data_IF_071614113112
#
_entry.id   IF_071614113112
#
_cell.length_a   1.000
_cell.length_b   1.000
_cell.length_c   1.000
_cell.angle_alpha   90.00
_cell.angle_beta   90.00
_cell.angle_gamma   90.00
#
_symmetry.space_group_name_H-M   'P 1'
#
loop_
_entity.id
_entity.type
_entity.pdbx_description
1 polymer ?
#
# COMPACT_ATOMS: atom_id res chain seq x y z
N UNK A 1 -59.01 24.35 -13.84
CA UNK A 1 -58.61 25.02 -12.75
C UNK A 1 -58.98 23.26 -11.55
N UNK A 2 -58.12 22.64 -11.56
CA UNK A 2 -56.36 22.60 -11.50
C UNK A 2 -56.37 20.85 -11.93
N UNK A 3 -54.80 20.88 -12.72
CA UNK A 3 -53.71 20.06 -11.43
C UNK A 3 -53.55 19.59 -10.61
N UNK A 4 -52.98 18.69 -9.90
CA UNK A 4 -51.69 18.27 -10.50
C UNK A 4 -51.60 16.61 -9.85
N UNK A 5 -51.43 16.12 -9.76
CA UNK A 5 -49.90 15.48 -10.36
C UNK A 5 -49.82 13.97 -10.69
N UNK A 6 -49.35 13.18 -11.42
CA UNK A 6 -48.85 12.20 -11.88
C UNK A 6 -47.29 12.10 -11.02
N UNK A 7 -46.99 10.65 -10.67
CA UNK A 7 -45.26 9.70 -10.68
C UNK A 7 -44.94 9.83 -9.53
N UNK A 8 -43.98 9.13 -9.70
CA UNK A 8 -43.09 9.24 -8.98
C UNK A 8 -42.41 9.04 -7.54
N UNK A 9 -42.48 8.17 -6.83
CA UNK A 9 -41.17 7.95 -5.63
C UNK A 9 -41.33 6.43 -5.67
N UNK A 10 -40.13 5.62 -6.40
CA UNK A 10 -38.78 5.63 -6.76
C UNK A 10 -38.52 4.58 -5.84
N UNK A 11 -37.61 3.75 -6.42
CA UNK A 11 -37.18 2.33 -5.51
C UNK A 11 -36.21 3.14 -4.69
N UNK A 12 -36.57 2.48 -3.62
CA UNK A 12 -35.80 2.46 -2.11
C UNK A 12 -34.49 1.97 -2.19
N UNK A 13 -33.94 2.26 -2.87
CA UNK A 13 -32.23 2.21 -2.60
C UNK A 13 -31.94 2.75 -1.74
N UNK A 14 -31.69 1.69 -0.66
CA UNK A 14 -31.05 1.40 0.26
C UNK A 14 -29.67 1.58 0.19
N UNK A 15 -29.13 3.57 0.21
CA UNK A 15 -27.54 3.38 0.05
C UNK A 15 -27.31 2.69 1.08
N UNK A 16 -26.22 1.55 0.79
CA UNK A 16 -25.21 1.05 1.86
C UNK A 16 -24.45 1.92 2.98
N UNK A 17 -24.07 3.17 2.07
CA UNK A 17 -23.34 3.82 2.26
C UNK A 17 -23.94 5.02 4.11
N UNK A 18 -25.19 4.67 3.99
CA UNK A 18 -25.93 5.68 5.04
C UNK A 18 -26.12 5.11 6.13
N UNK A 19 -25.94 3.45 6.28
CA UNK A 19 -25.90 2.53 7.61
C UNK A 19 -24.03 2.29 8.37
N UNK A 20 -23.38 3.18 6.96
CA UNK A 20 -22.13 2.77 8.10
C UNK A 20 -21.60 4.07 8.95
N UNK A 21 -21.92 4.08 10.21
CA UNK A 21 -21.37 5.07 11.11
C UNK A 21 -19.89 5.79 10.76
N UNK A 22 -19.94 6.80 10.39
CA UNK A 22 -18.32 7.55 10.51
C UNK A 22 -17.47 7.20 10.85
N UNK A 23 -16.70 6.50 10.59
CA UNK A 23 -15.12 5.69 11.12
C UNK A 23 -13.70 7.14 11.26
N UNK A 24 -14.00 8.01 12.29
CA UNK A 24 -13.35 9.06 12.37
C UNK A 24 -11.58 8.50 12.96
N UNK A 25 -10.60 8.85 12.18
CA UNK A 25 -9.63 8.02 12.13
C UNK A 25 -9.16 8.58 12.99
N UNK A 26 -8.26 8.67 13.84
CA UNK A 26 -7.63 9.56 14.40
C UNK A 26 -6.41 10.51 13.68
N UNK A 27 -5.51 11.49 13.62
CA UNK A 27 -4.79 11.66 13.32
C UNK A 27 -3.19 10.82 13.30
N UNK A 28 -3.55 10.15 14.39
CA UNK A 28 -2.06 9.55 14.61
C UNK A 28 -2.20 8.08 13.64
N UNK A 29 -3.34 7.51 13.73
CA UNK A 29 -3.71 5.95 12.74
C UNK A 29 -3.37 6.19 11.74
N UNK A 30 -3.69 7.42 10.98
CA UNK A 30 -3.48 7.90 9.53
C UNK A 30 -2.04 8.21 9.47
N UNK A 31 -1.40 8.81 9.99
CA UNK A 31 0.14 8.87 9.94
C UNK A 31 0.63 7.61 10.38
N UNK A 32 0.39 6.53 11.48
CA UNK A 32 1.05 5.27 11.28
C UNK A 32 1.04 4.08 10.36
N UNK A 33 -0.08 4.54 9.74
CA UNK A 33 -0.41 3.74 8.14
C UNK A 33 0.26 4.37 7.06
N UNK A 34 0.24 6.12 7.09
CA UNK A 34 1.02 6.29 5.95
C UNK A 34 3.04 6.17 6.60
N UNK A 35 3.27 6.34 7.52
CA UNK A 35 4.19 5.72 7.60
C UNK A 35 4.93 4.48 7.63
N UNK A 36 4.04 3.17 7.45
CA UNK A 36 4.08 2.01 6.88
C UNK A 36 3.93 2.02 5.37
N UNK A 37 2.95 2.78 4.67
CA UNK A 37 3.22 2.50 3.68
C UNK A 37 4.28 2.96 2.73
N UNK A 38 5.16 3.98 3.21
CA UNK A 38 6.44 4.71 3.24
C UNK A 38 7.36 3.80 3.71
N UNK A 39 7.04 2.94 4.62
CA UNK A 39 8.42 1.89 4.78
C UNK A 39 7.97 0.55 3.87
N UNK A 40 7.23 0.44 2.87
CA UNK A 40 6.88 -0.52 1.82
C UNK A 40 7.81 -0.07 0.80
N UNK A 41 7.37 1.79 0.26
CA UNK A 41 7.82 2.09 -0.70
C UNK A 41 9.60 2.80 -0.59
N UNK A 42 9.65 2.57 0.62
CA UNK A 42 11.15 2.59 0.65
C UNK A 42 11.99 1.01 0.52
N UNK A 43 11.59 0.08 1.00
CA UNK A 43 11.92 -1.37 0.14
C UNK A 43 11.69 -1.30 -1.13
N UNK A 44 11.08 -1.01 -1.75
CA UNK A 44 10.62 -1.24 -3.28
C UNK A 44 12.09 0.00 -3.85
N UNK A 45 11.70 0.82 -3.30
CA UNK A 45 13.49 1.98 -4.17
C UNK A 45 14.56 1.41 -3.63
N UNK A 46 14.69 0.65 -2.95
CA UNK A 46 16.14 -0.12 -2.66
C UNK A 46 16.19 -1.27 -3.48
N UNK A 47 14.89 -1.58 -3.84
CA UNK A 47 15.06 -2.81 -4.76
C UNK A 47 15.44 -2.23 -6.79
N UNK A 48 15.01 -1.17 -7.03
CA UNK A 48 15.06 -0.23 -7.73
C UNK A 48 16.19 0.11 -8.20
N UNK A 49 16.82 0.68 -6.93
CA UNK A 49 18.69 0.99 -6.96
C UNK A 49 19.25 -0.12 -7.00
N UNK A 50 18.82 -1.39 -6.26
CA UNK A 50 19.61 -2.37 -6.51
C UNK A 50 19.54 -3.21 -8.29
N UNK A 51 18.91 -2.57 -9.18
CA UNK A 51 18.19 -3.19 -10.42
C UNK A 51 18.89 -2.38 -11.11
N UNK A 52 18.93 -0.91 -11.11
CA UNK A 52 19.69 -0.15 -11.76
C UNK A 52 21.53 -0.46 -11.70
N UNK A 53 21.77 -0.32 -10.08
CA UNK A 53 23.28 -1.06 -10.20
C UNK A 53 23.86 -1.99 -10.90
N UNK A 54 22.49 -3.39 -11.04
CA UNK A 54 23.38 -4.15 -11.34
C UNK A 54 23.29 -4.46 -13.19
N UNK A 55 21.78 -3.27 -13.95
CA UNK A 55 22.39 -3.12 -14.82
C UNK A 55 23.72 -1.80 -15.69
N UNK A 56 23.81 -1.42 -14.88
CA UNK A 56 24.65 -0.35 -15.12
C UNK A 56 26.45 -1.42 -15.25
N UNK A 57 26.44 -2.21 -14.80
CA UNK A 57 27.43 -3.58 -14.91
C UNK A 57 27.49 -3.89 -16.00
N UNK A 58 29.22 -4.45 -16.58
CA UNK A 58 29.68 -4.93 -17.86
C UNK A 58 28.52 -5.86 -17.92
N UNK A 59 28.44 -7.01 -17.67
CA UNK A 59 27.98 -8.60 -17.71
C UNK A 59 27.03 -8.10 -16.22
N UNK A 60 25.61 -7.66 -17.07
CA UNK A 60 24.85 -7.71 -15.63
C UNK A 60 24.13 -9.17 -14.95
N UNK A 61 24.27 -8.85 -13.89
CA UNK A 61 23.32 -10.99 -13.16
C UNK A 61 21.75 -10.67 -13.39
N UNK A 62 21.44 -11.22 -14.34
CA UNK A 62 19.82 -11.60 -14.76
C UNK A 62 19.36 -11.81 -13.79
N UNK A 63 20.39 -13.23 -12.98
CA UNK A 63 19.11 -13.36 -11.56
C UNK A 63 18.65 -12.61 -10.72
N UNK A 64 19.76 -11.65 -10.32
CA UNK A 64 19.80 -10.48 -9.25
C UNK A 64 18.99 -9.60 -9.54
N UNK A 65 18.74 -9.13 -10.97
CA UNK A 65 17.79 -8.54 -11.62
C UNK A 65 16.25 -8.84 -11.43
N UNK A 66 15.96 -10.60 -11.90
CA UNK A 66 14.80 -11.55 -11.62
C UNK A 66 14.25 -11.26 -10.26
N UNK A 67 15.24 -11.61 -9.16
CA UNK A 67 15.14 -11.67 -8.24
C UNK A 67 14.52 -10.40 -7.35
N UNK A 68 14.87 -9.06 -7.43
CA UNK A 68 14.73 -7.98 -7.04
C UNK A 68 13.55 -7.48 -7.95
N UNK A 69 13.13 -7.59 -9.21
CA UNK A 69 11.69 -7.40 -9.65
C UNK A 69 10.53 -8.17 -8.95
N UNK A 70 10.90 -9.80 -8.78
CA UNK A 70 9.64 -10.80 -7.58
C UNK A 70 9.64 -10.28 -6.82
N UNK A 71 10.88 -9.59 -5.96
CA UNK A 71 10.84 -8.97 -4.45
C UNK A 71 9.63 -7.64 -5.01
N UNK A 72 9.79 -7.04 -5.39
CA UNK A 72 8.62 -5.64 -5.96
C UNK A 72 7.37 -6.02 -6.08
N UNK A 73 7.09 -6.65 -6.57
CA UNK A 73 5.83 -7.82 -7.40
C UNK A 73 5.39 -8.14 -5.87
N UNK A 74 5.83 -8.88 -4.58
CA UNK A 74 5.63 -9.04 -3.66
C UNK A 74 5.29 -8.46 -2.65
N UNK A 75 6.10 -7.11 -2.91
CA UNK A 75 5.95 -5.93 -2.13
C UNK A 75 4.86 -5.13 -1.90
N UNK A 76 4.72 -4.97 -2.99
CA UNK A 76 2.88 -4.70 -3.76
C UNK A 76 2.11 -5.05 -3.53
N UNK A 77 1.66 -6.29 -3.67
CA UNK A 77 0.86 -7.23 -2.58
C UNK A 77 1.02 -7.18 -1.35
N UNK A 78 1.71 -7.09 -0.42
CA UNK A 78 1.49 -7.06 1.09
C UNK A 78 1.36 -5.99 1.23
N UNK A 79 1.49 -4.25 0.43
CA UNK A 79 1.05 -2.96 1.01
C UNK A 79 -0.38 -2.81 0.18
N UNK A 80 -1.04 -3.90 -0.36
CA UNK A 80 -2.40 -4.18 -0.34
C UNK A 80 -2.84 -5.12 0.63
N UNK A 81 -2.12 -5.91 1.43
CA UNK A 81 -2.61 -6.40 2.85
C UNK A 81 -2.80 -5.62 4.33
N UNK A 82 -2.20 -4.28 3.83
CA UNK A 82 -1.99 -3.34 5.29
C UNK A 82 -3.76 -2.85 5.50
N UNK A 83 -3.69 -3.50 6.76
CA UNK A 83 -4.91 -3.06 7.33
C UNK A 83 -4.73 -1.70 8.23
N UNK A 84 -5.27 -0.59 7.90
CA UNK A 84 -5.15 0.62 8.78
C UNK A 84 -5.61 0.62 9.86
N UNK A 85 -7.08 0.09 10.16
CA UNK A 85 -7.45 -0.54 11.95
C UNK A 85 -6.83 -1.73 12.52
N UNK A 86 -5.49 -1.67 12.02
CA UNK A 86 -4.57 -2.73 12.88
C UNK A 86 -3.00 -2.61 13.27
N UNK A 87 -3.07 -1.49 14.20
CA UNK A 87 -2.11 -0.89 15.01
C UNK A 87 -0.81 -2.19 14.68
N UNK A 88 -0.88 -3.32 15.14
CA UNK A 88 0.13 -3.97 15.50
C UNK A 88 0.68 -4.23 13.71
N UNK A 89 -0.13 -4.51 12.59
CA UNK A 89 -0.02 -5.12 12.02
C UNK A 89 1.25 -3.69 11.05
N UNK A 90 0.55 -2.61 11.52
CA UNK A 90 1.28 -0.92 10.63
C UNK A 90 2.53 -0.81 11.28
N UNK A 91 2.83 -1.66 13.47
CA UNK A 91 4.83 -1.14 13.48
C UNK A 91 5.06 -1.98 13.19
N UNK A 92 4.61 -3.63 13.10
CA UNK A 92 5.38 -4.84 12.39
C UNK A 92 5.49 -4.43 11.40
N UNK A 93 5.06 -3.94 10.36
CA UNK A 93 5.40 -3.46 8.88
C UNK A 93 6.31 -2.39 8.94
N UNK A 94 6.07 -1.39 9.48
CA UNK A 94 7.35 0.03 9.57
C UNK A 94 8.39 -0.84 9.88
N UNK A 95 8.82 -1.50 11.18
CA UNK A 95 9.97 -1.89 11.25
C UNK A 95 10.50 -3.07 10.25
N UNK A 96 10.02 -3.78 10.13
CA UNK A 96 10.14 -4.98 9.01
C UNK A 96 10.90 -4.23 7.94
N UNK A 97 10.31 -3.24 6.95
CA UNK A 97 10.09 -2.72 5.44
C UNK A 97 11.15 -1.78 6.03
N UNK A 98 11.32 -0.99 6.93
CA UNK A 98 12.78 -0.07 7.34
C UNK A 98 14.04 -0.78 7.48
N UNK A 99 13.80 -2.05 7.95
CA UNK A 99 14.60 -2.94 8.36
C UNK A 99 15.76 -3.50 6.62
N UNK A 100 14.49 -3.94 6.24
CA UNK A 100 14.57 -4.37 4.36
C UNK A 100 15.34 -3.87 3.43
N UNK A 101 14.70 -1.97 3.51
CA UNK A 101 15.32 -1.42 2.62
C UNK A 101 16.94 -1.66 2.65
N UNK A 102 17.07 -0.90 4.58
CA UNK A 102 18.56 -1.06 4.72
C UNK A 102 19.59 -2.65 3.79
N UNK A 103 19.19 -3.60 4.81
CA UNK A 103 19.38 -4.77 3.65
C UNK A 103 19.93 -4.87 2.57
N UNK A 104 18.91 -4.53 1.84
CA UNK A 104 19.00 -4.41 0.10
C UNK A 104 20.09 -3.50 -0.44
N UNK A 105 20.31 -2.39 0.22
CA UNK A 105 21.27 -1.26 -0.02
C UNK A 105 22.38 -1.60 0.12
N UNK A 106 22.71 -2.37 1.31
CA UNK A 106 23.91 -3.32 1.98
C UNK A 106 24.22 -4.19 1.15
N UNK A 107 23.55 -4.91 0.30
CA UNK A 107 24.24 -5.71 -0.07
C UNK A 107 23.45 -7.26 0.86
N UNK A 108 22.85 -7.28 1.23
CA UNK A 108 22.46 -7.99 2.48
C UNK A 108 21.22 -8.98 2.12
N UNK A 109 20.67 -9.15 0.97
CA UNK A 109 19.39 -9.29 -0.05
C UNK A 109 19.08 -10.24 -0.96
#
# INVERSE_FOLDING_TARGET
MSDADADADAENGISVTHQLEPYDWSGEETAAYEAAVEAVNGAVGAYSALIAAEEGKAEPDQGVIGRAHAAQFRLAREREGLRPGDPHQIATARRHYARLAREVLDGHA
#
